data_IF_059586350682
#
_entry.id   IF_059586350682
#
_cell.length_a   1.000
_cell.length_b   1.000
_cell.length_c   1.000
_cell.angle_alpha   90.00
_cell.angle_beta   90.00
_cell.angle_gamma   90.00
#
_symmetry.space_group_name_H-M   'P 1'
#
loop_
_entity.id
_entity.type
_entity.pdbx_description
1 polymer ?
#
# COMPACT_ATOMS: atom_id res chain seq x y z
N UNK A 1 -18.28 22.99 62.49
CA UNK A 1 -16.90 22.31 63.32
C UNK A 1 -15.97 21.49 62.27
N UNK A 2 -15.21 22.06 61.96
CA UNK A 2 -14.04 22.65 62.10
C UNK A 2 -12.95 22.46 61.97
N UNK A 3 -12.35 23.63 60.94
CA UNK A 3 -11.06 24.35 61.26
C UNK A 3 -10.00 23.73 60.52
N UNK A 4 -9.19 24.11 58.87
CA UNK A 4 -8.04 24.88 58.84
C UNK A 4 -6.84 24.82 59.50
N UNK A 5 -5.84 24.82 58.84
CA UNK A 5 -4.58 25.25 58.69
C UNK A 5 -3.89 24.83 57.79
N UNK A 6 -3.24 25.76 56.48
CA UNK A 6 -2.53 26.61 56.39
C UNK A 6 -1.19 26.34 56.95
N UNK A 7 -0.11 25.93 56.04
CA UNK A 7 1.38 26.66 56.28
C UNK A 7 2.11 25.98 54.80
N UNK A 8 2.61 26.58 53.60
CA UNK A 8 3.87 27.85 53.86
C UNK A 8 5.04 27.19 53.82
N UNK A 9 5.54 27.67 52.59
CA UNK A 9 7.20 28.27 53.37
C UNK A 9 7.82 27.37 51.80
N UNK A 10 8.13 28.02 50.63
CA UNK A 10 9.32 29.18 50.61
C UNK A 10 10.52 28.41 50.20
N UNK A 11 11.16 28.66 49.34
CA UNK A 11 12.19 29.15 48.32
C UNK A 11 13.54 28.66 48.82
N UNK A 12 14.57 28.32 47.75
CA UNK A 12 15.87 27.97 47.77
C UNK A 12 16.45 28.33 46.29
N UNK A 13 16.50 29.45 45.66
CA UNK A 13 17.21 29.56 44.51
C UNK A 13 18.67 29.48 44.50
N UNK A 14 19.48 28.78 43.45
CA UNK A 14 21.07 28.43 43.28
C UNK A 14 21.30 28.97 42.28
N UNK A 15 21.70 30.11 41.74
CA UNK A 15 22.16 30.31 40.55
C UNK A 15 23.95 30.24 40.68
N UNK A 16 24.19 29.27 40.00
CA UNK A 16 26.30 29.35 39.71
C UNK A 16 26.04 29.52 38.25
N UNK A 17 27.36 30.75 38.45
CA UNK A 17 27.47 31.36 37.29
C UNK A 17 28.88 30.63 37.69
N UNK A 18 29.12 30.61 36.27
CA UNK A 18 30.75 29.23 35.79
C UNK A 18 31.25 30.92 35.25
N UNK A 19 32.63 31.52 35.59
CA UNK A 19 33.27 32.34 34.97
C UNK A 19 34.38 31.73 33.79
N UNK A 20 34.08 32.40 32.57
CA UNK A 20 35.04 32.23 31.57
C UNK A 20 36.71 32.58 31.79
N UNK A 21 36.88 31.87 31.17
CA UNK A 21 38.91 32.13 31.47
C UNK A 21 39.81 31.40 30.64
N UNK A 22 39.79 32.73 29.72
CA UNK A 22 40.09 32.23 28.04
C UNK A 22 42.11 32.28 28.54
N UNK A 23 42.48 31.03 28.08
CA UNK A 23 43.98 31.10 27.69
C UNK A 23 44.14 31.02 26.41
N UNK A 24 44.87 31.90 26.08
CA UNK A 24 45.82 31.95 24.50
C UNK A 24 46.64 31.51 25.07
N UNK A 25 47.22 29.96 23.97
CA UNK A 25 48.40 29.65 23.43
C UNK A 25 48.23 29.42 22.52
N UNK A 26 49.65 30.38 22.12
CA UNK A 26 50.08 30.66 20.48
C UNK A 26 51.06 29.27 20.88
N UNK A 27 51.12 28.23 19.46
CA UNK A 27 51.75 27.45 19.23
C UNK A 27 52.18 27.09 17.81
N UNK A 28 53.41 27.14 16.79
CA UNK A 28 53.47 27.37 15.63
C UNK A 28 53.79 25.51 16.02
N UNK A 29 53.28 25.21 14.64
CA UNK A 29 53.77 23.40 14.45
C UNK A 29 53.41 23.06 13.31
N UNK A 30 54.28 22.64 12.44
CA UNK A 30 53.62 22.10 11.16
C UNK A 30 52.72 21.52 10.79
N UNK A 31 51.74 21.13 10.03
CA UNK A 31 51.01 20.15 8.93
C UNK A 31 52.00 18.72 9.01
N UNK A 32 51.69 18.07 9.40
CA UNK A 32 51.86 16.58 9.30
C UNK A 32 51.51 16.17 7.78
N UNK A 33 52.60 15.65 7.22
CA UNK A 33 52.01 15.10 5.56
C UNK A 33 50.52 14.53 5.58
N UNK A 34 49.59 14.56 4.46
CA UNK A 34 48.14 14.04 4.26
C UNK A 34 48.70 12.76 3.93
N UNK A 35 47.92 11.82 4.77
CA UNK A 35 47.67 10.11 4.31
C UNK A 35 46.92 10.08 2.84
N UNK A 36 47.79 9.23 1.74
CA UNK A 36 46.93 9.24 0.44
C UNK A 36 45.48 8.76 0.83
N UNK A 37 44.70 9.56 0.31
CA UNK A 37 42.93 8.96 0.08
C UNK A 37 43.61 7.92 -0.88
N UNK A 38 42.08 6.81 -0.15
CA UNK A 38 42.49 5.21 -1.32
C UNK A 38 41.08 5.84 -2.30
N UNK A 39 41.78 6.11 -3.48
CA UNK A 39 41.06 6.11 -4.85
C UNK A 39 40.01 5.29 -4.92
N UNK A 40 38.76 5.61 -4.63
CA UNK A 40 37.48 4.97 -4.61
C UNK A 40 37.15 4.03 -5.63
N UNK A 41 37.12 2.52 -5.67
CA UNK A 41 36.61 1.70 -6.39
C UNK A 41 35.51 2.14 -6.68
N UNK A 42 34.56 2.69 -7.77
CA UNK A 42 33.62 3.27 -8.60
C UNK A 42 33.22 1.47 -8.80
N UNK A 43 32.05 1.51 -7.85
CA UNK A 43 31.59 0.09 -7.79
C UNK A 43 30.73 0.14 -8.93
N UNK A 44 30.92 -0.44 -10.38
CA UNK A 44 30.15 -0.41 -11.73
C UNK A 44 29.07 -1.91 -11.23
N UNK A 45 28.20 -1.42 -11.01
CA UNK A 45 27.23 -2.58 -10.53
C UNK A 45 26.98 -3.36 -12.23
N UNK A 46 27.12 -4.61 -12.24
CA UNK A 46 26.68 -5.45 -13.50
C UNK A 46 25.50 -4.79 -14.24
N UNK A 47 25.84 -4.65 -14.87
CA UNK A 47 24.44 -4.32 -15.67
C UNK A 47 24.34 -5.49 -16.48
N UNK A 48 22.88 -5.80 -15.51
CA UNK A 48 22.53 -7.32 -16.30
C UNK A 48 22.22 -7.07 -18.02
N UNK A 49 22.99 -7.92 -19.02
CA UNK A 49 22.66 -7.07 -20.01
C UNK A 49 21.57 -8.38 -20.98
N UNK A 50 20.36 -8.64 -19.90
CA UNK A 50 19.47 -9.26 -20.88
C UNK A 50 17.96 -8.91 -20.10
N UNK A 51 17.92 -7.69 -19.51
CA UNK A 51 16.77 -7.20 -19.47
C UNK A 51 16.22 -6.48 -20.67
N UNK A 52 15.05 -7.49 -20.90
CA UNK A 52 14.11 -7.06 -22.25
C UNK A 52 13.80 -5.88 -22.06
N UNK A 53 13.79 -5.33 -22.96
CA UNK A 53 13.02 -3.79 -22.68
C UNK A 53 11.47 -3.49 -22.12
N UNK A 54 11.15 -2.79 -21.08
CA UNK A 54 9.96 -2.67 -20.75
C UNK A 54 9.10 -1.47 -22.31
N UNK A 55 8.04 -2.59 -22.54
CA UNK A 55 7.32 -1.92 -23.73
C UNK A 55 5.91 -1.45 -23.16
N UNK A 56 5.74 -0.32 -23.90
CA UNK A 56 4.44 0.15 -23.87
C UNK A 56 3.54 -0.96 -24.26
N UNK A 57 2.15 -0.88 -23.56
CA UNK A 57 1.34 -2.17 -24.12
C UNK A 57 0.71 -0.94 -25.01
N UNK A 58 0.57 -1.69 -26.28
CA UNK A 58 -0.66 -0.94 -27.36
C UNK A 58 -2.21 -1.52 -27.21
N UNK A 59 -3.27 -0.32 -27.78
CA UNK A 59 -4.00 -0.86 -27.75
C UNK A 59 -4.33 -1.77 -28.53
N UNK A 60 -4.88 -2.81 -28.41
CA UNK A 60 -5.00 -4.26 -29.06
C UNK A 60 -6.08 -3.87 -29.81
N UNK A 61 -5.70 -4.29 -31.50
CA UNK A 61 -6.40 -4.60 -32.90
C UNK A 61 -7.98 -4.84 -32.74
N UNK A 62 -8.04 -5.33 -31.90
CA UNK A 62 -9.55 -5.88 -31.42
C UNK A 62 -10.52 -5.40 -30.57
N UNK A 63 -11.44 -5.37 -30.97
CA UNK A 63 -12.40 -4.82 -29.89
C UNK A 63 -12.56 -5.45 -28.04
N UNK A 64 -12.45 -4.47 -27.46
CA UNK A 64 -12.16 -5.36 -25.59
C UNK A 64 -13.55 -6.22 -25.86
N UNK A 65 -13.62 -7.19 -25.03
CA UNK A 65 -14.79 -8.13 -24.74
C UNK A 65 -15.33 -7.66 -23.71
N UNK A 66 -16.28 -8.01 -24.16
CA UNK A 66 -17.60 -7.11 -23.08
C UNK A 66 -17.82 -8.16 -21.49
N UNK A 67 -17.76 -7.05 -20.78
CA UNK A 67 -17.85 -7.25 -19.30
C UNK A 67 -19.33 -7.25 -18.22
N UNK A 68 -19.36 -7.97 -17.36
CA UNK A 68 -20.01 -7.30 -16.48
C UNK A 68 -20.60 -6.60 -15.09
N UNK A 69 -19.45 -6.35 -15.09
CA UNK A 69 -18.76 -5.15 -13.94
C UNK A 69 -19.21 -3.87 -14.64
N UNK A 70 -20.06 -2.98 -13.66
CA UNK A 70 -20.55 -1.86 -14.04
C UNK A 70 -19.86 -0.65 -14.07
N UNK A 71 -18.79 -1.02 -13.77
CA UNK A 71 -17.72 0.11 -14.00
C UNK A 71 -15.93 -0.99 -14.18
N UNK A 72 -15.42 -0.30 -15.59
CA UNK A 72 -14.21 -1.59 -15.78
C UNK A 72 -13.34 -0.32 -16.72
N UNK A 73 -12.09 -0.11 -15.95
CA UNK A 73 -10.77 0.03 -16.71
C UNK A 73 -9.75 -0.42 -16.89
N UNK A 74 -8.86 -0.56 -18.23
CA UNK A 74 -7.53 -1.10 -18.84
C UNK A 74 -6.23 -0.07 -18.86
N UNK A 75 -5.24 -0.15 -18.16
CA UNK A 75 -4.47 1.06 -18.28
C UNK A 75 -2.89 0.25 -18.60
N UNK A 76 -2.09 0.92 -19.41
CA UNK A 76 -0.80 0.88 -19.51
C UNK A 76 -0.29 0.98 -18.51
N UNK A 77 0.90 0.03 -17.37
CA UNK A 77 1.40 0.53 -16.10
C UNK A 77 2.77 1.29 -16.58
N UNK A 78 3.47 1.42 -17.44
CA UNK A 78 4.81 2.01 -17.73
C UNK A 78 3.83 3.64 -18.21
N UNK A 79 3.59 4.08 -19.41
CA UNK A 79 2.73 5.00 -19.75
C UNK A 79 1.40 5.82 -18.44
N UNK A 80 0.41 4.85 -18.07
CA UNK A 80 -0.68 5.24 -17.96
C UNK A 80 -1.74 5.59 -18.73
N UNK A 81 -1.73 4.91 -19.92
CA UNK A 81 -2.51 4.88 -20.96
C UNK A 81 -3.72 4.08 -20.65
N UNK A 82 -4.59 4.59 -20.97
CA UNK A 82 -5.59 3.83 -20.61
C UNK A 82 -6.45 2.98 -22.33
N UNK A 83 -6.14 1.86 -22.24
CA UNK A 83 -6.62 1.04 -23.17
C UNK A 83 -8.01 0.66 -23.56
N UNK A 84 -8.82 0.32 -22.22
CA UNK A 84 -10.01 0.28 -22.49
C UNK A 84 -10.48 1.00 -21.16
N UNK A 85 -12.03 1.50 -21.37
CA UNK A 85 -13.07 2.28 -20.34
C UNK A 85 -14.41 1.71 -20.56
N UNK A 86 -15.01 1.81 -19.42
CA UNK A 86 -16.51 1.63 -19.38
C UNK A 86 -16.85 2.00 -18.02
N UNK A 87 -17.76 3.23 -18.25
CA UNK A 87 -18.25 3.91 -16.49
C UNK A 87 -17.08 4.64 -15.42
N UNK A 88 -15.96 4.50 -16.33
CA UNK A 88 -14.39 4.88 -15.12
C UNK A 88 -14.79 5.79 -14.29
N UNK A 89 -15.65 6.67 -14.37
CA UNK A 89 -14.95 7.47 -13.65
C UNK A 89 -16.58 8.09 -12.97
N UNK A 90 -17.30 7.24 -12.94
CA UNK A 90 -18.52 6.86 -11.81
C UNK A 90 -18.29 6.80 -10.46
N UNK A 91 -18.11 7.62 -9.74
CA UNK A 91 -17.83 7.07 -8.11
C UNK A 91 -18.45 5.58 -7.49
N UNK A 92 -18.18 4.76 -6.92
CA UNK A 92 -18.76 3.70 -6.62
C UNK A 92 -18.23 3.41 -4.95
N UNK A 93 -18.77 2.59 -4.19
CA UNK A 93 -18.11 2.00 -3.28
C UNK A 93 -16.99 1.06 -3.57
N UNK A 94 -15.90 1.32 -3.71
CA UNK A 94 -14.71 -0.13 -3.77
C UNK A 94 -14.12 -1.23 -2.57
N UNK A 95 -14.72 -1.37 -1.72
CA UNK A 95 -14.27 -2.06 -0.74
C UNK A 95 -13.08 -2.37 -0.58
N UNK A 96 -12.83 -3.20 -0.02
CA UNK A 96 -11.50 -3.56 0.41
C UNK A 96 -9.65 -3.32 -0.81
N UNK A 97 -10.64 -3.05 -1.80
CA UNK A 97 -9.67 -2.52 -3.21
C UNK A 97 -9.13 -1.40 -2.24
N UNK A 98 -9.44 -0.54 -1.61
CA UNK A 98 -9.08 1.06 -1.19
C UNK A 98 -8.21 0.46 -0.36
N UNK A 99 -7.55 -0.90 0.42
CA UNK A 99 -6.18 -1.44 1.30
C UNK A 99 -4.86 -0.97 0.30
N UNK A 100 -5.28 -0.74 -1.36
CA UNK A 100 -4.46 -0.39 -2.18
C UNK A 100 -3.50 0.86 -1.58
N UNK A 101 -4.36 1.85 -1.46
CA UNK A 101 -3.42 3.31 -1.20
C UNK A 101 -3.48 3.37 0.66
N UNK A 102 -4.24 2.58 1.85
CA UNK A 102 -3.40 2.27 2.66
C UNK A 102 -2.66 1.40 2.67
N UNK A 103 -1.68 0.69 1.88
CA UNK A 103 -0.79 -0.06 2.20
C UNK A 103 0.39 1.12 1.51
N UNK A 104 0.18 1.81 0.16
CA UNK A 104 0.82 3.20 -0.23
C UNK A 104 0.95 3.87 1.15
N UNK A 105 0.12 4.25 2.12
CA UNK A 105 0.18 5.55 3.34
C UNK A 105 1.28 4.55 4.09
N UNK A 106 1.14 3.71 4.47
CA UNK A 106 1.70 2.82 5.46
C UNK A 106 3.82 2.95 4.90
N UNK A 107 3.97 2.64 3.63
CA UNK A 107 5.16 2.69 2.81
C UNK A 107 5.57 4.21 2.70
N UNK A 108 4.69 4.94 2.55
CA UNK A 108 5.32 6.58 2.50
C UNK A 108 5.32 6.91 4.28
N UNK A 109 5.04 5.85 5.25
CA UNK A 109 5.43 6.37 6.59
C UNK A 109 6.72 5.93 6.99
N UNK A 110 6.92 5.34 6.29
CA UNK A 110 8.55 4.66 5.82
C UNK A 110 9.04 3.66 6.92
N UNK A 111 10.20 3.50 7.37
CA UNK A 111 10.16 2.00 8.23
C UNK A 111 9.73 0.79 8.47
N UNK A 112 9.34 -0.38 7.63
CA UNK A 112 8.35 -1.35 7.52
C UNK A 112 8.82 -2.40 8.50
N UNK A 113 9.82 -2.03 9.34
CA UNK A 113 10.16 -3.45 9.65
C UNK A 113 9.86 -2.52 11.18
N UNK A 114 9.24 -1.32 11.88
CA UNK A 114 8.87 -0.57 12.77
C UNK A 114 7.88 -2.09 13.40
N UNK A 115 7.77 -2.07 14.69
CA UNK A 115 7.16 -2.52 15.14
C UNK A 115 6.02 -2.41 15.47
N UNK A 116 4.64 -2.63 15.65
CA UNK A 116 3.20 -2.43 15.69
C UNK A 116 2.92 -3.61 16.59
N UNK A 117 2.00 -2.98 17.99
CA UNK A 117 1.23 -3.35 19.40
C UNK A 117 -0.02 -3.17 18.55
N UNK A 118 0.00 -4.89 18.93
CA UNK A 118 -1.87 -4.55 18.44
C UNK A 118 -2.76 -4.51 19.71
N UNK A 119 -3.88 -3.51 19.29
CA UNK A 119 -4.43 -3.08 20.24
C UNK A 119 -6.11 -3.54 20.39
N UNK A 120 -6.79 -3.84 21.45
CA UNK A 120 -8.05 -4.14 21.56
C UNK A 120 -8.76 -3.50 20.71
N UNK A 121 -9.10 -2.01 20.33
CA UNK A 121 -9.99 -1.60 19.16
C UNK A 121 -9.10 -1.51 17.75
N UNK A 122 -8.33 -2.69 17.54
CA UNK A 122 -7.93 -2.92 16.52
C UNK A 122 -8.72 -4.12 15.79
N UNK A 123 -9.37 -5.06 17.11
CA UNK A 123 -10.12 -5.94 16.59
C UNK A 123 -12.19 -5.63 16.55
N UNK A 124 -11.95 -4.39 16.76
CA UNK A 124 -13.43 -3.68 16.31
C UNK A 124 -13.91 -3.31 15.08
N UNK A 125 -14.09 -5.12 13.86
CA UNK A 125 -14.14 -4.82 12.76
C UNK A 125 -14.47 -5.86 12.32
N UNK A 126 -15.90 -5.89 12.03
CA UNK A 126 -16.41 -7.29 10.87
C UNK A 126 -16.69 -6.87 9.29
N UNK A 127 -16.67 -7.94 8.74
CA UNK A 127 -15.94 -9.10 9.03
C UNK A 127 -14.64 -9.70 8.22
N UNK A 128 -14.04 -10.67 7.79
CA UNK A 128 -12.69 -10.67 7.91
C UNK A 128 -11.46 -10.40 8.70
N UNK A 129 -11.55 -10.78 9.77
CA UNK A 129 -10.48 -10.57 10.98
C UNK A 129 -9.29 -11.30 10.09
N UNK A 130 -7.66 -11.48 10.84
CA UNK A 130 -7.04 -11.88 10.98
C UNK A 130 -7.13 -12.74 12.47
N UNK A 131 -7.71 -12.23 13.17
CA UNK A 131 -8.07 -12.64 14.76
C UNK A 131 -6.46 -12.52 15.52
N UNK A 132 -5.86 -11.10 15.64
CA UNK A 132 -5.06 -10.00 16.00
C UNK A 132 -5.25 -10.34 17.48
N UNK A 133 -4.57 -10.49 18.88
CA UNK A 133 -4.81 -10.30 20.09
C UNK A 133 -4.53 -9.30 20.71
N UNK A 134 -4.49 -8.27 21.30
CA UNK A 134 -3.83 -7.10 21.83
C UNK A 134 -2.54 -8.05 22.85
N UNK A 135 -1.90 -6.68 22.67
CA UNK A 135 -0.39 -7.13 23.32
C UNK A 135 0.44 -7.72 22.32
N UNK A 136 0.10 -8.58 21.12
CA UNK A 136 0.84 -9.17 19.99
C UNK A 136 1.47 -8.46 19.62
N UNK A 137 2.92 -8.58 18.82
CA UNK A 137 3.57 -7.57 18.05
C UNK A 137 4.40 -7.95 16.93
N UNK A 138 3.82 -7.22 15.81
CA UNK A 138 4.59 -7.36 14.24
C UNK A 138 4.87 -6.16 13.87
N UNK A 139 5.60 -6.60 12.58
CA UNK A 139 6.45 -5.64 12.13
C UNK A 139 5.61 -4.98 11.26
N UNK A 140 5.50 -3.65 10.43
CA UNK A 140 4.52 -3.02 9.55
C UNK A 140 4.84 -4.07 8.38
N UNK A 141 5.58 -4.74 7.99
CA UNK A 141 6.10 -5.37 6.62
C UNK A 141 5.48 -6.95 6.99
N UNK A 142 5.08 -7.63 8.05
CA UNK A 142 4.15 -8.87 8.70
C UNK A 142 3.11 -8.49 8.32
N UNK A 143 1.94 -7.27 8.61
CA UNK A 143 1.14 -6.82 8.49
C UNK A 143 1.35 -6.48 7.28
N UNK A 144 1.37 -5.80 6.62
CA UNK A 144 1.52 -5.22 5.34
C UNK A 144 1.53 -6.41 4.03
N UNK A 145 1.77 -7.83 4.50
CA UNK A 145 2.04 -8.92 3.78
C UNK A 145 0.43 -9.53 3.92
N UNK A 146 0.17 -9.48 5.18
CA UNK A 146 -1.49 -10.24 5.75
C UNK A 146 -2.16 -9.36 4.62
N UNK A 147 -2.43 -7.85 4.83
CA UNK A 147 -3.39 -6.82 4.58
C UNK A 147 -3.66 -7.56 2.72
N UNK A 148 -2.28 -7.08 2.23
CA UNK A 148 -2.37 -7.76 0.40
C UNK A 148 -2.97 -8.77 0.11
N UNK A 149 -2.90 -9.96 0.80
CA UNK A 149 -3.28 -11.21 0.86
C UNK A 149 -4.77 -11.87 1.45
N UNK A 150 -4.79 -11.87 2.51
CA UNK A 150 -5.62 -12.01 3.35
C UNK A 150 -6.75 -10.62 3.04
N UNK A 151 -6.39 -9.74 3.33
CA UNK A 151 -7.08 -8.85 3.19
C UNK A 151 -8.37 -8.33 4.50
N UNK A 152 -7.06 -8.83 5.48
CA UNK A 152 -8.02 -8.37 6.81
C UNK A 152 -8.35 -6.97 7.39
N UNK A 153 -9.11 -6.78 8.12
CA UNK A 153 -9.64 -5.81 7.83
C UNK A 153 -8.90 -4.76 9.53
N UNK A 154 -9.10 -6.12 10.71
CA UNK A 154 -8.28 -5.74 12.45
C UNK A 154 -7.08 -5.31 11.98
N UNK A 155 -6.10 -5.97 11.25
CA UNK A 155 -4.51 -5.35 10.69
C UNK A 155 -4.23 -4.19 9.93
N UNK A 156 -5.85 -3.83 8.55
CA UNK A 156 -5.97 -2.19 8.32
C UNK A 156 -6.40 -1.53 9.29
N UNK A 157 -6.54 -2.01 10.77
CA UNK A 157 -7.04 -0.67 11.38
C UNK A 157 -5.64 -0.85 12.27
N UNK A 158 -4.67 -1.82 12.61
CA UNK A 158 -3.70 -1.58 13.73
C UNK A 158 -2.78 -1.08 12.75
N UNK A 159 -2.38 -0.92 11.33
CA UNK A 159 -1.87 0.01 10.51
C UNK A 159 -2.15 0.96 10.32
N UNK A 160 -3.27 1.78 10.57
CA UNK A 160 -4.02 2.92 10.57
C UNK A 160 -3.99 3.78 11.58
N UNK A 161 -4.43 3.06 12.72
CA UNK A 161 -3.38 3.68 13.86
C UNK A 161 -2.09 4.01 14.01
N UNK A 162 -1.23 2.64 13.85
CA UNK A 162 0.16 3.21 13.94
C UNK A 162 0.86 3.91 13.19
N UNK A 163 0.04 4.53 11.95
CA UNK A 163 0.89 5.65 11.41
C UNK A 163 0.14 7.04 11.16
N UNK A 164 -1.38 6.87 11.36
CA UNK A 164 -2.43 7.67 12.05
C UNK A 164 -2.35 8.62 13.58
N UNK A 165 -2.20 7.76 14.61
CA UNK A 165 -2.89 7.74 15.54
C UNK A 165 -4.28 7.20 15.98
N UNK A 166 -5.00 7.08 14.72
CA UNK A 166 -6.52 6.76 15.15
C UNK A 166 -6.72 6.62 13.55
N UNK A 167 -8.21 5.93 13.45
CA UNK A 167 -8.86 6.05 12.16
C UNK A 167 -9.24 7.15 11.18
N UNK A 168 -9.68 8.20 11.69
CA UNK A 168 -9.96 9.76 10.87
C UNK A 168 -8.53 10.23 10.41
N UNK A 169 -8.24 9.93 11.52
CA UNK A 169 -6.56 11.09 11.17
C UNK A 169 -5.96 10.07 9.54
N UNK A 170 -5.90 8.88 9.56
CA UNK A 170 -5.24 7.68 8.85
C UNK A 170 -6.58 8.10 7.91
N UNK A 171 -7.40 8.10 7.72
CA UNK A 171 -8.44 8.74 6.28
C UNK A 171 -7.95 9.72 5.85
N UNK A 172 -7.42 11.01 6.87
CA UNK A 172 -7.26 12.23 5.87
C UNK A 172 -5.80 11.80 5.52
N UNK A 173 -5.05 10.99 5.86
CA UNK A 173 -3.48 10.86 5.38
C UNK A 173 -3.80 9.74 4.09
N UNK A 174 -4.80 9.13 3.81
CA UNK A 174 -5.24 8.37 2.70
C UNK A 174 -5.89 9.63 1.55
N UNK A 175 -6.41 10.79 1.86
CA UNK A 175 -6.98 11.07 1.10
C UNK A 175 -6.36 12.55 0.42
N UNK A 176 -5.12 12.99 1.64
CA UNK A 176 -4.09 13.36 1.12
C UNK A 176 -2.81 12.98 0.23
N UNK A 177 -3.06 11.30 0.42
CA UNK A 177 -2.67 10.75 -0.77
C UNK A 177 -2.93 10.41 -2.18
N UNK A 178 -4.18 10.11 -2.11
CA UNK A 178 -5.01 10.06 -3.37
C UNK A 178 -4.88 12.11 -3.81
N UNK A 179 -5.10 12.65 -3.58
CA UNK A 179 -4.87 14.11 -4.04
C UNK A 179 -3.32 13.93 -4.53
N UNK A 180 -2.17 13.86 -4.12
CA UNK A 180 -0.94 13.68 -4.65
C UNK A 180 -0.69 12.60 -5.83
N UNK A 181 -1.80 11.69 -5.79
CA UNK A 181 -1.65 10.72 -6.55
C UNK A 181 -2.37 11.78 -8.35
N UNK A 182 -3.61 12.61 -7.78
CA UNK A 182 -4.40 12.98 -8.58
C UNK A 182 -5.82 12.10 -9.31
N UNK A 183 -5.77 11.17 -8.18
CA UNK A 183 -6.94 10.51 -7.81
C UNK A 183 -8.29 11.86 -7.52
N UNK A 184 -9.05 12.34 -8.63
CA UNK A 184 -10.19 13.30 -8.11
C UNK A 184 -11.23 13.29 -7.68
N UNK A 185 -11.76 12.07 -7.46
CA UNK A 185 -13.01 11.38 -7.79
C UNK A 185 -13.11 10.38 -6.61
N UNK A 186 -12.01 10.57 -5.38
CA UNK A 186 -12.29 9.35 -4.41
C UNK A 186 -12.40 10.19 -2.83
N UNK A 187 -12.88 9.93 -2.38
CA UNK A 187 -13.02 10.23 -0.39
C UNK A 187 -13.34 8.72 0.40
N UNK A 188 -12.36 8.64 1.18
CA UNK A 188 -11.79 7.31 2.34
C UNK A 188 -12.25 7.82 3.47
N UNK A 189 -13.11 7.36 3.98
CA UNK A 189 -13.85 7.54 5.78
C UNK A 189 -12.77 6.50 6.51
N UNK A 190 -12.40 5.49 5.84
CA UNK A 190 -11.44 3.96 6.94
C UNK A 190 -10.72 3.39 6.33
N UNK A 191 -9.61 2.46 6.71
CA UNK A 191 -8.40 1.90 6.00
C UNK A 191 -8.98 0.41 5.17
N UNK A 192 -10.05 0.32 5.47
CA UNK A 192 -10.12 -1.10 5.38
C UNK A 192 -11.14 -1.35 3.99
N UNK A 193 -12.50 -0.73 3.79
CA UNK A 193 -12.82 -0.05 2.71
C UNK A 193 -14.61 -0.80 3.37
N UNK A 194 -14.94 -0.93 4.44
CA UNK A 194 -16.06 -1.20 4.95
C UNK A 194 -17.31 -0.38 4.35
N UNK A 195 -18.36 -0.68 4.24
CA UNK A 195 -19.21 0.38 3.57
C UNK A 195 -19.36 1.84 4.96
N UNK A 196 -19.23 2.77 4.27
CA UNK A 196 -19.34 4.20 5.32
C UNK A 196 -19.93 5.22 4.37
N UNK A 197 -20.77 5.64 4.84
CA UNK A 197 -21.55 7.11 4.42
C UNK A 197 -20.60 8.27 3.85
N UNK A 198 -20.77 8.15 2.54
CA UNK A 198 -19.91 9.69 1.72
C UNK A 198 -18.47 8.63 1.08
N UNK A 199 -18.21 7.57 1.55
CA UNK A 199 -17.03 7.07 1.00
C UNK A 199 -16.98 6.19 -0.51
N UNK A 200 -16.18 6.73 -1.57
CA UNK A 200 -16.09 6.14 -2.41
C UNK A 200 -15.18 6.24 -3.52
N UNK A 201 -14.88 5.94 -4.69
CA UNK A 201 -13.85 6.24 -5.69
C UNK A 201 -14.17 5.37 -6.84
N UNK A 202 -13.43 5.88 -7.72
CA UNK A 202 -13.76 5.25 -9.37
C UNK A 202 -12.46 4.11 -9.69
N UNK A 203 -13.14 3.83 -11.17
CA UNK A 203 -12.66 2.66 -11.43
C UNK A 203 -11.18 3.34 -11.89
N UNK A 204 -11.05 4.57 -12.58
CA UNK A 204 -9.77 5.76 -13.25
C UNK A 204 -8.95 6.02 -12.03
N UNK A 205 -9.63 6.21 -10.86
CA UNK A 205 -8.55 6.61 -9.54
C UNK A 205 -8.33 5.31 -8.79
N UNK A 206 -9.36 4.33 -8.78
CA UNK A 206 -8.84 2.78 -8.34
C UNK A 206 -7.24 2.31 -9.21
N UNK A 207 -7.18 2.59 -11.00
CA UNK A 207 -6.18 2.34 -11.39
C UNK A 207 -4.80 3.22 -11.42
N UNK A 208 -5.13 4.52 -10.82
CA UNK A 208 -4.07 5.44 -10.55
C UNK A 208 -3.40 4.82 -9.24
N UNK A 209 -3.89 4.50 -8.41
CA UNK A 209 -3.45 4.15 -7.01
C UNK A 209 -2.93 2.73 -7.38
N UNK A 210 -3.53 1.83 -8.05
CA UNK A 210 -2.98 0.54 -8.38
C UNK A 210 -1.47 0.61 -9.49
N UNK A 211 -1.42 1.35 -10.07
CA UNK A 211 -0.32 1.80 -11.22
C UNK A 211 0.97 2.36 -9.87
N UNK A 212 0.26 3.27 -8.84
CA UNK A 212 1.45 3.96 -7.77
C UNK A 212 2.11 2.97 -7.18
N UNK A 213 1.03 1.54 -6.80
CA UNK A 213 1.49 0.44 -5.77
C UNK A 213 2.25 -0.59 -6.60
N UNK A 214 1.50 -0.62 -7.39
CA UNK A 214 2.54 -1.54 -8.69
C UNK A 214 4.31 -1.17 -8.72
N UNK A 215 4.76 0.31 -8.92
CA UNK A 215 6.05 0.46 -8.77
C UNK A 215 6.65 -0.03 -7.46
N UNK A 216 5.92 -0.05 -6.62
CA UNK A 216 6.47 -0.58 -5.49
C UNK A 216 7.18 -2.49 -5.37
N UNK A 217 7.96 -2.47 -5.48
CA UNK A 217 8.72 -3.79 -5.46
C UNK A 217 7.95 -5.01 -4.26
N UNK A 218 8.09 -4.34 -2.74
CA UNK A 218 7.33 -4.73 -1.79
C UNK A 218 5.65 -5.40 -1.80
N UNK A 219 5.02 -4.29 -2.15
CA UNK A 219 3.43 -4.33 -2.18
C UNK A 219 3.36 -5.23 -3.67
N UNK A 220 3.80 -5.67 -4.80
CA UNK A 220 3.89 -6.27 -5.92
C UNK A 220 4.55 -7.94 -5.21
N UNK A 221 5.43 -7.83 -4.79
CA UNK A 221 5.63 -9.19 -4.32
C UNK A 221 4.55 -9.69 -3.09
N UNK A 222 3.95 -9.02 -2.39
CA UNK A 222 2.58 -9.56 -1.63
C UNK A 222 1.79 -9.91 -2.38
N UNK A 223 1.13 -8.95 -3.28
CA UNK A 223 -0.19 -9.11 -4.42
C UNK A 223 0.14 -10.30 -4.84
N UNK A 224 1.47 -10.53 -5.65
CA UNK A 224 1.09 -11.91 -6.14
C UNK A 224 1.66 -13.33 -5.40
N UNK A 225 1.76 -13.08 -3.95
CA UNK A 225 2.09 -13.79 -3.03
C UNK A 225 0.31 -14.89 -3.27
N UNK A 226 0.53 -16.51 -3.92
CA UNK A 226 -0.70 -17.07 -3.86
C UNK A 226 -1.36 -17.73 -1.94
N UNK A 227 -0.19 -17.88 -1.70
CA UNK A 227 -0.51 -18.31 -0.21
C UNK A 227 0.95 -18.34 0.78
N UNK A 228 0.73 -17.94 2.22
CA UNK A 228 2.01 -18.15 2.66
C UNK A 228 1.21 -18.61 4.17
N UNK A 229 2.54 -19.07 4.99
CA UNK A 229 2.03 -19.56 6.49
C UNK A 229 2.25 -18.17 7.33
N UNK A 230 1.46 -17.60 8.12
CA UNK A 230 1.32 -16.82 8.93
C UNK A 230 2.06 -17.37 10.52
N UNK A 231 2.95 -16.52 11.16
CA UNK A 231 3.13 -17.05 12.61
C UNK A 231 2.49 -16.46 13.18
N UNK A 232 1.60 -16.36 14.46
CA UNK A 232 1.17 -15.58 15.46
C UNK A 232 2.44 -15.77 16.80
N UNK A 233 2.30 -14.54 17.39
CA UNK A 233 3.20 -14.63 18.76
C UNK A 233 2.89 -15.51 19.54
N UNK A 234 1.94 -16.19 19.68
CA UNK A 234 1.73 -17.67 20.88
C UNK A 234 2.39 -18.79 19.65
N UNK A 235 2.85 -18.84 18.74
CA UNK A 235 3.91 -19.73 18.08
C UNK A 235 2.37 -20.57 16.90
N UNK A 236 1.37 -20.49 16.50
CA UNK A 236 0.58 -20.92 16.08
C UNK A 236 1.12 -20.84 14.65
N UNK A 237 0.47 -21.27 13.85
CA UNK A 237 0.52 -20.74 12.08
C UNK A 237 -0.76 -21.25 11.63
N UNK A 238 -0.55 -20.73 10.62
CA UNK A 238 -1.90 -20.30 9.83
C UNK A 238 -1.65 -20.13 8.42
N UNK A 239 -2.40 -20.89 7.88
CA UNK A 239 -2.19 -20.89 5.90
C UNK A 239 -2.68 -20.22 5.67
N UNK A 240 -2.60 -18.38 4.88
CA UNK A 240 -3.55 -17.72 4.34
C UNK A 240 -3.03 -17.52 3.12
N UNK A 241 -4.74 -17.67 2.20
CA UNK A 241 -4.46 -17.58 0.94
C UNK A 241 -4.84 -16.59 0.42
N UNK A 242 -4.31 -16.16 -0.68
CA UNK A 242 -4.71 -14.90 -1.83
C UNK A 242 -6.31 -15.00 -1.90
N UNK A 243 -6.57 -13.94 -1.82
CA UNK A 243 -8.35 -13.61 -1.90
C UNK A 243 -8.18 -13.59 -3.29
N UNK A 244 -7.64 -13.09 -4.58
CA UNK A 244 -7.34 -13.04 -5.92
C UNK A 244 -7.05 -14.54 -6.58
N UNK A 245 -8.22 -14.88 -7.21
CA UNK A 245 -8.39 -16.12 -7.67
C UNK A 245 -7.73 -16.28 -9.35
N UNK A 246 -7.66 -15.33 -9.87
CA UNK A 246 -6.82 -15.02 -11.31
C UNK A 246 -5.33 -15.59 -10.36
N UNK A 247 -4.85 -15.27 -9.77
CA UNK A 247 -3.52 -15.48 -9.64
C UNK A 247 -3.28 -16.95 -9.77
N UNK A 248 -4.52 -18.26 -9.85
CA UNK A 248 -4.21 -19.38 -9.35
C UNK A 248 -4.85 -19.87 -10.96
N UNK A 249 -5.44 -19.16 -12.21
CA UNK A 249 -5.47 -19.63 -13.16
C UNK A 249 -4.96 -18.54 -14.50
N UNK A 250 -4.57 -17.61 -14.38
CA UNK A 250 -3.26 -16.64 -15.27
C UNK A 250 -2.45 -16.92 -14.75
N UNK A 251 -0.85 -17.57 -15.62
CA UNK A 251 0.14 -17.74 -14.82
C UNK A 251 1.25 -15.65 -15.12
N UNK A 252 0.44 -15.29 -15.64
CA UNK A 252 1.48 -14.11 -15.54
C UNK A 252 0.28 -12.72 -15.01
N UNK A 253 -1.25 -13.58 -14.34
CA UNK A 253 -1.33 -12.48 -13.45
C UNK A 253 -0.10 -12.34 -12.13
N UNK A 254 -0.20 -10.65 -11.38
CA UNK A 254 0.76 -10.88 -10.55
C UNK A 254 0.28 -9.92 -9.55
N UNK A 255 -1.19 -9.78 -9.06
CA UNK A 255 -1.65 -9.08 -8.27
C UNK A 255 -3.14 -8.28 -8.83
N UNK A 256 -4.05 -8.02 -8.24
CA UNK A 256 -3.41 -6.76 -6.88
C UNK A 256 -4.07 -7.30 -5.53
N UNK A 257 -5.53 -6.81 -6.12
CA UNK A 257 -6.54 -6.84 -4.04
C UNK A 257 -8.09 -7.10 -4.84
N UNK A 258 -8.29 -7.58 -3.65
CA UNK A 258 -10.23 -7.85 -4.41
C UNK A 258 -10.44 -7.15 -3.52
N UNK A 259 -12.33 -6.75 -3.80
CA UNK A 259 -12.76 -6.11 -2.64
C UNK A 259 -14.95 -6.54 -2.68
N UNK A 260 -15.10 -6.69 -1.92
CA UNK A 260 -16.55 -7.17 -1.24
C UNK A 260 -17.57 -6.51 -0.50
N UNK A 261 -18.77 -5.72 -0.25
CA UNK A 261 -19.62 -5.16 0.42
C UNK A 261 -20.54 -5.85 -0.36
N UNK A 262 -22.28 -5.49 0.40
CA UNK A 262 -23.35 -5.50 -0.04
C UNK A 262 -23.31 -4.48 -1.10
N UNK A 263 -23.08 -3.25 -0.55
CA UNK A 263 -22.94 -2.08 -1.27
C UNK A 263 -22.03 -2.14 -2.57
N UNK A 264 -21.01 -2.25 -2.77
CA UNK A 264 -20.06 -2.76 -3.46
C UNK A 264 -19.79 -3.44 -4.74
N UNK A 265 -21.22 -4.37 -4.22
CA UNK A 265 -20.85 -5.97 -5.34
C UNK A 265 -19.33 -6.56 -4.61
N UNK A 266 -18.80 -6.93 -6.13
CA UNK A 266 -17.57 -7.66 -6.30
C UNK A 266 -16.56 -6.70 -6.82
N UNK A 267 -15.57 -6.58 -6.37
CA UNK A 267 -14.86 -5.24 -6.83
C UNK A 267 -13.52 -5.91 -6.89
N UNK A 268 -12.13 -5.93 -7.94
CA UNK A 268 -11.16 -6.33 -8.70
C UNK A 268 -9.94 -5.45 -9.13
N UNK A 269 -9.18 -5.36 -8.96
CA UNK A 269 -7.89 -4.53 -9.60
C UNK A 269 -7.15 -6.29 -9.48
N UNK A 270 -6.84 -6.28 -10.89
CA UNK A 270 -5.95 -7.25 -11.20
C UNK A 270 -4.61 -6.29 -12.29
N UNK A 271 -3.88 -7.27 -12.08
CA UNK A 271 -2.29 -6.73 -12.19
C UNK A 271 -1.80 -7.68 -13.85
N UNK A 272 -1.23 -7.83 -14.73
CA UNK A 272 -0.35 -8.91 -15.03
C UNK A 272 0.67 -8.26 -15.97
N UNK A 273 1.98 -9.17 -16.27
CA UNK A 273 2.74 -8.84 -16.77
C UNK A 273 3.03 -9.90 -18.22
N UNK A 274 3.07 -9.92 -19.36
CA UNK A 274 3.70 -11.02 -20.35
C UNK A 274 4.13 -10.25 -21.65
N UNK A 275 5.58 -10.60 -22.00
CA UNK A 275 6.41 -10.00 -23.00
C UNK A 275 6.70 -9.04 -23.14
N UNK A 276 7.34 -8.32 -21.43
CA UNK A 276 7.72 -6.72 -21.30
C UNK A 276 7.05 -5.98 -21.32
N UNK A 277 5.56 -6.02 -21.42
CA UNK A 277 4.36 -5.35 -21.56
C UNK A 277 3.77 -5.77 -19.64
N UNK A 278 3.21 -4.75 -19.10
CA UNK A 278 2.37 -4.89 -18.05
C UNK A 278 1.10 -3.92 -18.00
N UNK A 279 0.10 -4.63 -17.49
CA UNK A 279 -1.42 -3.40 -17.30
C UNK A 279 -2.01 -3.69 -16.12
N UNK A 280 -2.97 -2.92 -15.62
CA UNK A 280 -3.74 -2.94 -14.67
C UNK A 280 -5.10 -2.95 -15.22
N UNK A 281 -5.73 -3.91 -14.47
CA UNK A 281 -7.21 -4.38 -14.71
C UNK A 281 -8.27 -3.74 -13.80
N UNK A 282 -8.95 -2.99 -13.46
CA UNK A 282 -10.26 -2.52 -12.26
C UNK A 282 -11.34 -3.30 -13.03
N UNK A 283 -11.92 -3.67 -12.12
CA UNK A 283 -13.28 -4.01 -12.71
C UNK A 283 -14.25 -3.75 -11.02
N UNK A 284 -15.26 -2.76 -11.16
CA UNK A 284 -16.33 -2.44 -10.14
C UNK A 284 -17.42 -2.99 -10.27
N UNK A 285 -17.97 -2.99 -8.91
CA UNK A 285 -19.59 -3.38 -9.18
C UNK A 285 -20.28 -4.78 -10.07
N UNK A 286 -19.46 -5.62 -9.76
CA UNK A 286 -19.54 -7.03 -10.56
C UNK A 286 -20.10 -8.57 -9.35
N UNK A 287 -20.36 -9.38 -9.74
CA UNK A 287 -20.52 -10.03 -9.20
C UNK A 287 -19.92 -12.15 -9.34
N UNK A 288 -20.35 -13.21 -8.70
CA UNK A 288 -19.30 -13.81 -8.79
C UNK A 288 -20.35 -14.93 -9.59
N UNK A 289 -20.18 -15.32 -10.67
CA UNK A 289 -18.38 -15.81 -10.98
C UNK A 289 -17.46 -14.69 -12.26
N UNK A 290 -18.50 -13.82 -12.20
CA UNK A 290 -17.98 -12.75 -12.98
C UNK A 290 -16.87 -11.62 -12.93
N UNK A 291 -16.87 -11.13 -11.90
CA UNK A 291 -15.63 -10.80 -11.55
C UNK A 291 -14.22 -11.10 -12.20
N UNK A 292 -14.07 -12.56 -11.66
CA UNK A 292 -12.89 -13.11 -12.17
C UNK A 292 -13.26 -13.73 -13.94
N UNK A 293 -14.31 -13.72 -14.39
CA UNK A 293 -14.22 -14.18 -15.70
C UNK A 293 -14.05 -12.60 -16.56
N UNK A 294 -14.33 -11.72 -15.88
CA UNK A 294 -14.39 -10.11 -16.31
C UNK A 294 -12.58 -9.73 -16.49
N UNK A 295 -12.45 -9.91 -15.26
CA UNK A 295 -10.71 -9.55 -14.60
C UNK A 295 -9.34 -10.57 -15.69
N UNK A 296 -10.07 -11.76 -16.01
CA UNK A 296 -8.84 -12.31 -16.85
C UNK A 296 -9.41 -12.22 -18.02
N UNK A 297 -10.85 -11.93 -18.74
CA UNK A 297 -10.69 -11.72 -20.36
C UNK A 297 -10.11 -10.54 -20.90
N UNK A 298 -9.99 -9.38 -19.74
CA UNK A 298 -8.99 -7.73 -19.76
C UNK A 298 -8.10 -8.10 -19.70
N UNK A 299 -7.41 -8.83 -18.83
CA UNK A 299 -6.16 -9.40 -18.93
C UNK A 299 -5.60 -9.40 -20.22
N UNK A 300 -6.45 -11.00 -20.41
CA UNK A 300 -6.08 -11.77 -21.99
C UNK A 300 -5.96 -10.90 -22.94
N UNK A 301 -7.03 -10.10 -23.24
CA UNK A 301 -7.17 -9.25 -24.18
C UNK A 301 -5.88 -7.77 -24.43
N UNK A 302 -5.69 -8.09 -23.53
CA UNK A 302 -4.46 -6.60 -23.12
C UNK A 302 -3.25 -7.36 -23.62
N UNK A 303 -2.98 -8.41 -23.07
CA UNK A 303 -1.15 -9.04 -22.91
C UNK A 303 -1.17 -9.93 -23.92
N UNK A 304 -2.23 -11.30 -24.16
CA UNK A 304 -1.75 -12.21 -25.07
C UNK A 304 -1.96 -11.67 -26.70
N UNK A 305 -2.26 -10.66 -26.81
CA UNK A 305 -2.37 -10.18 -28.50
C UNK A 305 -0.92 -10.06 -28.73
N UNK A 306 -0.78 -10.01 -29.79
CA UNK A 306 0.52 -9.11 -30.85
C UNK A 306 0.05 -7.52 -30.32
N UNK A 307 1.04 -6.34 -30.35
CA UNK A 307 1.16 -4.98 -30.36
C UNK A 307 0.77 -5.01 -32.14
N UNK A 308 -0.54 -4.27 -32.79
CA UNK A 308 -0.33 -3.85 -33.84
C UNK A 308 1.11 -3.33 -34.31
N UNK A 309 1.61 -3.81 -35.36
CA UNK A 309 2.74 -3.64 -36.00
C UNK A 309 3.84 -3.63 -35.20
N UNK A 310 3.84 -5.34 -35.00
CA UNK A 310 5.08 -5.73 -34.60
C UNK A 310 5.64 -6.63 -35.77
#
# INVERSE_FOLDING_TARGET
>A
MGIIQRMSRLLCVRLAAFVMTAALVTSCGGNPPAKPTPRGQTYQQPVSRNAEPVRVAAIPPTPPPPVVGESAIVIDVVSGRVLYAKNADIPRAVASTQKIVTALCVLDAGNVDKPVVIEATDGACEPTKLGLKPGEVYTRRELLKVLMVKSANDVGRALARDVGGDQETFAAIMNRKCASLGMRNSNFKNPHGLTEPGQYSTARDMAIAARAAYRSPLIRSYAATKAFNFRFNDGRTRLLENTNKVLKTLPYCDGLKTGTTNASGRCLVSSGSLNGRSVIVVVLKSNTPNIWNDSSKLLRWALERPAAGA
#
